data_IF_077510611444
#
_entry.id   IF_077510611444
#
_cell.length_a   1.000
_cell.length_b   1.000
_cell.length_c   1.000
_cell.angle_alpha   90.00
_cell.angle_beta   90.00
_cell.angle_gamma   90.00
#
_symmetry.space_group_name_H-M   'P 1'
#
loop_
_entity.id
_entity.type
_entity.pdbx_description
1 polymer ?
#
# COMPACT_ATOMS: atom_id res chain seq x y z
N UNK A 1 21.56 -1.19 29.49
CA UNK A 1 22.33 -0.23 28.00
C UNK A 1 21.47 0.22 27.63
N UNK A 2 21.06 1.82 27.75
CA UNK A 2 20.28 2.78 27.24
C UNK A 2 21.21 3.18 25.48
N UNK A 3 20.33 2.17 24.76
CA UNK A 3 20.92 2.28 23.55
C UNK A 3 20.68 3.78 22.85
N UNK A 4 22.50 4.55 22.29
CA UNK A 4 21.92 5.62 22.16
C UNK A 4 21.09 5.79 20.93
N UNK A 5 20.08 6.61 20.55
CA UNK A 5 19.48 6.55 19.12
C UNK A 5 19.93 6.99 18.09
N UNK A 6 19.59 6.17 17.28
CA UNK A 6 20.19 6.19 15.92
C UNK A 6 19.16 6.82 14.95
N UNK A 7 19.97 7.32 14.36
CA UNK A 7 19.45 8.51 13.60
C UNK A 7 19.14 7.83 11.83
N UNK A 8 17.95 7.68 11.04
CA UNK A 8 18.02 7.17 9.94
C UNK A 8 18.57 7.73 8.84
N UNK A 9 19.32 6.61 7.99
CA UNK A 9 20.18 7.45 6.83
C UNK A 9 19.44 7.66 5.55
N UNK A 10 18.82 6.28 5.32
CA UNK A 10 18.42 6.27 3.98
C UNK A 10 17.49 5.48 3.69
N UNK A 11 16.41 5.69 3.01
CA UNK A 11 14.87 4.90 2.79
C UNK A 11 15.36 3.99 1.69
N UNK A 12 15.26 2.47 1.58
CA UNK A 12 15.12 1.85 0.20
C UNK A 12 13.74 1.56 -0.22
N UNK A 13 13.39 1.98 -1.04
CA UNK A 13 11.36 1.68 -1.46
C UNK A 13 11.89 0.51 -2.32
N UNK A 14 10.59 -0.11 -2.24
CA UNK A 14 10.74 -1.76 -2.83
C UNK A 14 8.80 -2.38 -2.71
N UNK A 15 9.12 -3.50 -3.44
CA UNK A 15 7.73 -4.10 -3.27
C UNK A 15 7.86 -4.93 -2.34
N UNK A 16 6.78 -5.59 -1.58
CA UNK A 16 6.30 -6.27 -0.91
C UNK A 16 5.98 -7.41 -1.42
N UNK A 17 7.50 -8.42 -1.22
CA UNK A 17 7.43 -9.54 -1.69
C UNK A 17 6.28 -11.03 -0.63
N UNK A 18 5.79 -12.11 -1.51
CA UNK A 18 4.77 -12.33 -0.57
C UNK A 18 5.54 -13.70 0.88
N UNK A 19 6.15 -14.05 0.40
CA UNK A 19 7.21 -14.17 1.06
C UNK A 19 7.72 -13.35 2.87
N UNK A 20 7.80 -12.16 2.38
CA UNK A 20 7.76 -11.21 3.04
C UNK A 20 7.01 -10.96 4.07
N UNK A 21 5.78 -10.74 3.45
CA UNK A 21 4.69 -10.54 4.36
C UNK A 21 3.60 -11.56 5.14
N UNK A 22 4.27 -12.49 4.55
CA UNK A 22 3.78 -14.09 5.46
C UNK A 22 4.85 -13.95 6.92
N UNK A 23 6.20 -13.46 6.82
CA UNK A 23 6.85 -13.25 7.32
C UNK A 23 6.80 -12.16 8.69
N UNK A 24 6.77 -11.14 8.22
CA UNK A 24 5.88 -9.78 8.66
C UNK A 24 4.74 -9.95 9.45
N UNK A 25 3.73 -11.13 9.19
CA UNK A 25 2.42 -11.18 10.16
C UNK A 25 2.58 -11.70 11.34
N UNK A 26 1.73 -11.58 11.99
CA UNK A 26 1.57 -12.31 13.21
C UNK A 26 0.40 -12.70 12.96
N UNK A 27 -0.60 -13.33 12.25
CA UNK A 27 -1.95 -14.12 11.98
C UNK A 27 -2.37 -13.93 10.66
N UNK A 28 -2.62 -15.09 10.85
CA UNK A 28 -3.50 -14.94 9.05
C UNK A 28 -5.16 -15.09 9.23
N UNK A 29 -5.44 -14.28 8.82
CA UNK A 29 -7.23 -14.09 8.87
C UNK A 29 -7.93 -14.58 8.19
N UNK A 30 -8.47 -15.38 8.41
CA UNK A 30 -9.62 -16.21 7.82
C UNK A 30 -11.07 -16.09 7.83
N UNK A 31 -11.54 -15.33 8.99
CA UNK A 31 -12.92 -15.07 9.50
C UNK A 31 -12.90 -13.64 9.16
N UNK A 32 -14.60 -13.29 8.34
CA UNK A 32 -15.10 -12.54 8.05
C UNK A 32 -15.48 -11.07 9.19
N UNK A 33 -16.16 -12.41 9.86
CA UNK A 33 -16.39 -11.20 11.45
C UNK A 33 -15.63 -11.12 12.31
N UNK A 34 -15.97 -9.57 12.75
CA UNK A 34 -15.00 -9.04 13.65
C UNK A 34 -15.27 -9.09 15.26
N UNK A 35 -16.64 -8.90 16.05
CA UNK A 35 -16.53 -9.40 17.12
C UNK A 35 -18.07 -10.27 17.28
N UNK A 36 -17.87 -11.00 18.54
CA UNK A 36 -18.44 -11.67 18.52
C UNK A 36 -20.49 -11.45 19.38
N UNK A 37 -21.12 -11.86 20.01
CA UNK A 37 -22.56 -11.50 20.78
C UNK A 37 -21.89 -10.49 21.59
N UNK A 38 -20.51 -11.58 22.34
CA UNK A 38 -20.35 -10.58 24.10
C UNK A 38 -19.66 -9.39 24.17
N UNK A 39 -19.29 -9.13 22.34
CA UNK A 39 -18.46 -8.05 21.92
C UNK A 39 -16.99 -7.78 22.17
N UNK A 40 -16.57 -9.09 21.93
CA UNK A 40 -15.24 -9.52 22.15
C UNK A 40 -14.54 -9.84 20.52
N UNK A 41 -13.49 -9.51 20.32
CA UNK A 41 -12.99 -9.63 19.09
C UNK A 41 -12.74 -11.21 18.46
N UNK A 42 -13.04 -12.02 17.49
CA UNK A 42 -13.02 -13.27 17.05
C UNK A 42 -11.19 -13.44 17.09
N UNK A 43 -10.68 -14.33 17.36
CA UNK A 43 -9.43 -15.09 16.89
C UNK A 43 -8.97 -15.67 15.79
N UNK A 44 -8.49 -15.07 14.66
CA UNK A 44 -8.19 -14.91 13.15
C UNK A 44 -9.45 -13.91 12.72
N UNK A 45 -9.86 -13.19 12.99
CA UNK A 45 -10.86 -12.19 12.53
C UNK A 45 -9.76 -10.95 11.96
N UNK A 46 -10.73 -9.79 11.58
CA UNK A 46 -10.33 -8.71 11.55
C UNK A 46 -9.87 -7.98 12.57
N UNK A 47 -10.01 -7.95 13.74
CA UNK A 47 -9.60 -7.14 14.91
C UNK A 47 -9.45 -8.54 15.91
N UNK A 48 -8.30 -9.54 15.77
CA UNK A 48 -7.87 -10.32 16.04
C UNK A 48 -7.02 -9.72 16.95
N UNK A 49 -6.90 -9.93 18.79
CA UNK A 49 -5.64 -9.12 19.25
C UNK A 49 -4.25 -9.38 19.30
N UNK A 50 -3.71 -9.95 18.29
CA UNK A 50 -2.82 -10.00 18.05
C UNK A 50 -2.25 -8.98 16.87
N UNK A 51 -3.27 -8.68 16.26
CA UNK A 51 -2.97 -7.33 15.34
C UNK A 51 -2.87 -6.07 16.05
N UNK A 52 -3.45 -6.07 17.16
CA UNK A 52 -3.05 -4.81 18.21
C UNK A 52 -4.36 -4.72 18.60
N UNK A 53 -4.48 -3.82 19.75
CA UNK A 53 -5.63 -2.98 20.50
C UNK A 53 -6.05 -2.36 20.63
N UNK A 54 -7.39 -1.87 20.58
CA UNK A 54 -7.96 -0.49 20.28
C UNK A 54 -8.74 -0.37 21.78
N UNK A 55 -9.25 -1.61 22.31
CA UNK A 55 -10.11 -1.30 23.59
C UNK A 55 -9.31 -1.23 25.02
N UNK A 56 -9.63 -0.16 25.62
CA UNK A 56 -8.40 -0.29 27.00
C UNK A 56 -8.36 -1.12 28.15
N UNK A 57 -9.26 -2.12 27.91
CA UNK A 57 -9.50 -3.54 28.72
C UNK A 57 -8.85 -4.32 28.14
N UNK A 58 -8.11 -4.28 27.02
CA UNK A 58 -7.31 -5.69 26.35
C UNK A 58 -5.90 -5.03 26.17
N UNK A 59 -4.98 -6.42 26.01
CA UNK A 59 -3.65 -6.34 26.17
C UNK A 59 -3.18 -6.71 24.96
N UNK A 60 -2.89 -6.71 23.53
CA UNK A 60 -1.94 -7.26 22.58
C UNK A 60 -1.38 -8.65 22.94
N UNK A 61 -1.94 -9.68 22.10
CA UNK A 61 -1.36 -11.01 22.42
C UNK A 61 0.07 -10.67 21.74
N UNK A 62 0.49 -10.24 20.74
CA UNK A 62 1.95 -9.89 20.43
C UNK A 62 3.16 -9.52 21.55
N UNK A 63 2.77 -8.17 21.55
CA UNK A 63 3.91 -7.07 22.33
C UNK A 63 3.32 -7.07 23.75
N UNK A 64 2.16 -7.84 24.35
CA UNK A 64 1.47 -7.81 25.64
C UNK A 64 1.27 -6.10 26.14
N UNK A 65 1.29 -5.00 25.29
CA UNK A 65 1.33 -3.20 25.19
C UNK A 65 -0.64 -3.22 25.47
N UNK A 66 -0.57 -2.42 26.29
CA UNK A 66 -1.74 -1.24 26.53
C UNK A 66 -2.25 -0.55 25.03
N UNK A 67 -3.19 -0.13 24.92
CA UNK A 67 -3.58 0.96 24.23
C UNK A 67 -2.77 2.08 24.26
N UNK A 68 -2.19 2.61 23.31
CA UNK A 68 -1.58 3.99 23.11
C UNK A 68 -0.20 3.61 23.02
N UNK A 69 0.53 2.23 23.48
CA UNK A 69 1.97 1.53 23.22
C UNK A 69 1.82 1.00 22.73
N UNK A 70 1.01 0.15 22.45
CA UNK A 70 0.55 -0.71 20.92
C UNK A 70 1.06 -0.13 19.75
N UNK A 71 2.77 -0.31 18.99
CA UNK A 71 2.51 0.05 17.69
C UNK A 71 1.56 -0.83 16.68
N UNK A 72 0.96 -1.81 17.12
CA UNK A 72 0.19 -2.76 15.69
C UNK A 72 1.10 -3.55 15.42
N UNK A 73 0.30 -4.48 15.30
CA UNK A 73 1.13 -5.78 14.10
C UNK A 73 0.44 -6.35 12.96
N UNK A 74 1.01 -6.57 11.77
CA UNK A 74 0.57 -6.63 10.03
C UNK A 74 -0.09 -8.09 10.58
N UNK A 75 -1.23 -8.17 9.54
CA UNK A 75 -1.77 -9.38 9.34
C UNK A 75 -1.62 -9.90 8.16
N UNK A 76 -1.77 -11.18 7.45
CA UNK A 76 -1.79 -11.78 6.28
C UNK A 76 -3.74 -11.98 5.45
N UNK A 77 -3.68 -12.13 4.65
CA UNK A 77 -4.95 -12.83 3.51
C UNK A 77 -4.15 -13.08 2.94
N UNK A 78 -4.66 -14.84 2.52
CA UNK A 78 -3.52 -15.96 1.58
C UNK A 78 -5.04 -15.73 0.08
N UNK A 79 -4.59 -15.00 -0.60
CA UNK A 79 -6.04 -15.25 -2.10
C UNK A 79 -5.98 -16.32 -2.54
N UNK A 80 -7.02 -16.97 -2.78
CA UNK A 80 -7.15 -17.95 -3.43
C UNK A 80 -6.54 -18.35 -5.02
N UNK A 81 -6.60 -16.90 -5.64
CA UNK A 81 -6.18 -16.54 -7.04
C UNK A 81 -5.79 -15.31 -7.15
N UNK A 82 -4.42 -15.52 -7.67
CA UNK A 82 -3.84 -13.97 -8.17
C UNK A 82 -4.61 -12.85 -8.96
N UNK A 83 -4.05 -11.56 -7.86
CA UNK A 83 -4.91 -10.18 -8.44
C UNK A 83 -3.96 -9.15 -8.74
N UNK A 84 -3.94 -8.95 -9.88
CA UNK A 84 -3.33 -7.62 -10.17
C UNK A 84 -3.66 -6.20 -9.95
N UNK A 85 -2.87 -5.85 -8.60
CA UNK A 85 -2.34 -4.49 -8.59
C UNK A 85 -2.66 -3.09 -9.00
N UNK A 86 -3.51 -2.48 -9.28
CA UNK A 86 -3.99 -1.77 -9.98
C UNK A 86 -3.24 -0.41 -9.97
N UNK A 87 -2.40 -0.17 -9.05
CA UNK A 87 -0.85 0.83 -9.33
C UNK A 87 -0.49 0.45 -10.28
N UNK A 88 0.21 -0.81 -10.81
CA UNK A 88 1.21 -1.54 -11.51
C UNK A 88 0.10 -1.99 -13.12
N UNK A 89 -0.96 -1.88 -13.01
CA UNK A 89 -1.05 -2.22 -14.43
C UNK A 89 -0.60 -1.81 -15.54
N UNK A 90 -0.53 -1.04 -15.46
CA UNK A 90 -0.13 0.30 -16.97
C UNK A 90 1.17 -0.20 -17.35
N UNK A 91 1.93 -0.67 -16.31
CA UNK A 91 3.65 -0.95 -15.82
C UNK A 91 3.57 -2.82 -16.53
N UNK A 92 2.81 -3.24 -15.68
CA UNK A 92 2.43 -4.83 -16.50
C UNK A 92 1.99 -4.54 -17.45
N UNK A 93 1.48 -3.89 -18.45
CA UNK A 93 1.35 -3.63 -19.47
C UNK A 93 2.37 -3.17 -20.58
N UNK A 94 2.83 -2.80 -20.16
CA UNK A 94 4.45 -2.09 -20.85
C UNK A 94 5.92 -3.21 -21.04
N UNK A 95 5.43 -3.71 -19.69
CA UNK A 95 6.39 -5.16 -19.74
C UNK A 95 5.75 -6.26 -20.42
N UNK A 96 4.97 -6.31 -20.31
CA UNK A 96 3.94 -7.98 -21.74
C UNK A 96 4.42 -7.68 -22.81
N UNK A 97 4.01 -6.32 -23.18
CA UNK A 97 4.47 -5.28 -24.89
C UNK A 97 6.33 -5.99 -25.06
N UNK A 98 6.83 -5.60 -24.42
CA UNK A 98 8.67 -5.80 -24.26
C UNK A 98 8.54 -7.44 -24.05
N UNK A 99 8.38 -8.46 -23.35
CA UNK A 99 7.98 -9.75 -22.96
C UNK A 99 8.00 -10.46 -24.29
N UNK A 100 8.40 -11.65 -25.12
CA UNK A 100 7.81 -12.79 -25.33
C UNK A 100 6.75 -13.49 -24.90
N UNK A 101 5.99 -13.40 -25.56
CA UNK A 101 4.65 -14.80 -24.51
C UNK A 101 4.60 -15.98 -24.06
N UNK A 102 5.81 -16.65 -24.91
CA UNK A 102 6.47 -18.04 -24.34
C UNK A 102 7.68 -18.25 -23.69
N UNK A 103 8.70 -17.58 -24.21
CA UNK A 103 10.07 -17.62 -23.83
C UNK A 103 10.32 -16.68 -22.87
N UNK A 104 9.44 -16.00 -22.23
CA UNK A 104 9.54 -14.37 -21.21
C UNK A 104 10.33 -13.57 -21.32
N UNK A 105 11.42 -13.89 -22.22
CA UNK A 105 12.92 -12.93 -22.13
C UNK A 105 12.91 -11.71 -23.16
N UNK A 106 13.28 -10.40 -23.16
CA UNK A 106 12.82 -9.33 -23.65
C UNK A 106 13.22 -9.36 -25.13
N UNK A 107 12.42 -8.74 -26.30
CA UNK A 107 12.24 -8.87 -27.50
C UNK A 107 13.02 -8.52 -28.44
N UNK A 108 14.55 -8.16 -27.80
CA UNK A 108 15.78 -7.42 -28.37
C UNK A 108 16.90 -8.36 -28.66
N UNK A 109 17.64 -8.27 -29.96
CA UNK A 109 18.84 -9.05 -29.52
C UNK A 109 19.79 -8.57 -28.51
N UNK A 110 20.89 -9.93 -28.22
CA UNK A 110 21.65 -9.60 -27.48
C UNK A 110 22.49 -8.71 -27.38
N UNK A 111 23.48 -8.09 -28.86
CA UNK A 111 23.79 -6.80 -28.74
C UNK A 111 23.12 -5.83 -28.49
N UNK A 112 22.12 -5.49 -29.00
CA UNK A 112 21.25 -4.01 -28.22
C UNK A 112 21.14 -4.25 -26.80
N UNK A 113 20.55 -5.39 -25.96
CA UNK A 113 20.36 -5.32 -24.63
C UNK A 113 21.89 -5.04 -23.99
N UNK A 114 23.30 -5.51 -24.30
CA UNK A 114 24.09 -5.11 -24.05
C UNK A 114 24.76 -3.28 -24.23
N UNK A 115 24.22 -3.25 -25.24
CA UNK A 115 24.17 -1.46 -25.64
C UNK A 115 23.18 -0.46 -24.06
N UNK A 116 22.11 -1.33 -24.29
CA UNK A 116 21.13 -0.32 -23.17
C UNK A 116 22.13 -1.07 -21.66
N UNK A 117 22.42 -2.21 -21.24
CA UNK A 117 22.89 -2.19 -20.05
C UNK A 117 24.24 -1.22 -19.43
N UNK A 118 25.22 -1.67 -20.55
CA UNK A 118 26.09 -0.40 -20.77
C UNK A 118 25.50 1.45 -20.14
N UNK A 119 24.42 1.69 -21.23
CA UNK A 119 23.80 2.94 -20.63
C UNK A 119 23.10 3.05 -19.63
N UNK A 120 22.53 2.28 -18.94
CA UNK A 120 21.93 2.25 -17.90
C UNK A 120 23.18 2.39 -16.57
N UNK A 121 23.90 1.94 -16.81
CA UNK A 121 24.93 1.52 -15.45
C UNK A 121 25.75 2.66 -15.72
N UNK A 122 25.83 3.40 -16.80
CA UNK A 122 26.31 5.05 -16.90
C UNK A 122 25.45 5.62 -16.46
N UNK A 123 24.08 5.73 -16.96
CA UNK A 123 23.07 6.66 -16.14
C UNK A 123 23.12 6.39 -14.33
N UNK A 124 22.71 5.64 -14.16
CA UNK A 124 23.26 5.04 -12.60
C UNK A 124 24.34 5.80 -12.15
N UNK A 125 25.28 6.36 -12.29
CA UNK A 125 26.82 6.71 -12.19
C UNK A 125 26.58 8.29 -11.99
N UNK A 126 26.12 8.87 -13.45
CA UNK A 126 26.06 10.39 -13.68
C UNK A 126 25.01 10.74 -12.71
N UNK A 127 23.98 10.07 -12.54
CA UNK A 127 22.79 10.66 -12.24
C UNK A 127 21.60 11.14 -13.37
N UNK A 128 22.17 10.49 -14.50
CA UNK A 128 21.08 10.24 -15.91
C UNK A 128 19.51 9.83 -15.73
N UNK A 129 18.43 10.47 -16.40
CA UNK A 129 17.69 10.08 -16.19
C UNK A 129 17.38 8.49 -16.85
N UNK A 130 17.51 7.85 -15.87
CA UNK A 130 17.14 6.71 -16.18
C UNK A 130 15.92 6.09 -16.75
N UNK A 131 14.33 6.21 -16.44
CA UNK A 131 13.53 6.59 -16.75
C UNK A 131 13.20 6.57 -18.22
N UNK A 132 14.32 7.76 -19.29
CA UNK A 132 13.97 8.09 -20.31
C UNK A 132 14.61 6.80 -21.16
N UNK A 133 15.53 6.16 -20.80
CA UNK A 133 16.19 5.33 -21.06
C UNK A 133 15.34 3.45 -21.38
N UNK A 134 14.37 3.28 -19.94
CA UNK A 134 14.32 2.40 -19.79
C UNK A 134 12.50 2.64 -21.02
N UNK A 135 12.14 4.26 -20.67
CA UNK A 135 10.79 4.08 -22.13
C UNK A 135 11.25 3.96 -23.05
N UNK A 136 12.84 4.15 -23.53
CA UNK A 136 13.01 4.34 -25.17
C UNK A 136 13.56 2.24 -25.11
N UNK A 137 13.64 1.70 -24.35
CA UNK A 137 13.54 0.07 -24.56
C UNK A 137 12.18 -0.53 -24.74
N UNK A 138 10.98 0.17 -24.13
CA UNK A 138 10.08 -0.36 -24.47
C UNK A 138 9.28 -0.01 -25.49
N UNK A 139 9.73 0.81 -26.12
CA UNK A 139 9.44 1.22 -27.45
C UNK A 139 9.46 0.90 -28.92
N UNK A 140 11.57 0.11 -28.48
CA UNK A 140 12.01 -0.37 -29.47
C UNK A 140 11.51 -1.95 -29.00
N UNK A 141 11.27 -2.90 -27.88
CA UNK A 141 11.04 -3.87 -27.62
C UNK A 141 9.68 -4.32 -28.43
N UNK A 142 9.29 -3.15 -28.58
CA UNK A 142 6.95 -3.20 -29.24
C UNK A 142 7.34 -3.10 -30.86
N UNK A 143 8.46 -2.56 -31.22
CA UNK A 143 8.43 -2.98 -32.51
C UNK A 143 8.54 -4.21 -33.40
N UNK A 144 9.47 -4.96 -32.13
CA UNK A 144 9.94 -6.54 -32.77
C UNK A 144 8.39 -7.52 -32.86
N UNK A 145 8.63 -7.91 -34.28
CA UNK A 145 7.55 -9.20 -34.46
C UNK A 145 8.16 -10.89 -34.19
N UNK A 146 9.30 -10.15 -34.46
CA UNK A 146 9.47 -11.83 -34.21
C UNK A 146 10.52 -12.06 -33.27
N UNK A 147 10.60 -12.87 -32.15
CA UNK A 147 11.26 -13.03 -31.25
C UNK A 147 12.79 -13.13 -31.12
N UNK A 148 13.93 -12.75 -30.60
CA UNK A 148 15.23 -13.03 -31.43
C UNK A 148 15.93 -14.12 -30.38
N UNK A 149 14.99 -14.63 -29.70
CA UNK A 149 15.65 -15.76 -28.43
C UNK A 149 14.58 -17.36 -28.92
N UNK A 150 13.41 -17.37 -29.82
CA UNK A 150 12.86 -19.06 -29.51
C UNK A 150 11.96 -18.79 -30.97
N UNK A 151 12.22 -17.58 -31.64
CA UNK A 151 12.20 -17.72 -33.22
C UNK A 151 10.22 -17.63 -33.36
N UNK A 152 9.86 -17.42 -32.32
CA UNK A 152 8.20 -17.44 -32.44
C UNK A 152 7.70 -16.08 -32.91
N UNK A 153 6.99 -15.90 -33.36
CA UNK A 153 6.10 -14.85 -33.46
C UNK A 153 5.51 -14.13 -32.70
N UNK A 154 5.47 -12.41 -32.50
CA UNK A 154 4.92 -12.03 -30.75
C UNK A 154 3.50 -11.79 -31.38
N UNK A 155 2.49 -11.79 -30.12
CA UNK A 155 1.19 -11.66 -30.29
C UNK A 155 1.37 -10.03 -29.53
N UNK A 156 -0.01 -9.43 -30.38
CA UNK A 156 -0.22 -7.90 -29.75
C UNK A 156 -0.74 -8.21 -28.52
N UNK A 157 -0.66 -7.07 -27.63
CA UNK A 157 -1.21 -7.12 -26.39
C UNK A 157 -2.21 -5.77 -26.38
N UNK A 158 -3.34 -5.65 -26.01
CA UNK A 158 -4.40 -4.85 -25.89
C UNK A 158 -4.09 -4.48 -24.47
N UNK A 159 -4.54 -3.45 -23.74
CA UNK A 159 -5.21 -3.19 -22.59
C UNK A 159 -6.41 -2.53 -22.61
N UNK A 160 -7.28 -3.33 -21.60
CA UNK A 160 -8.67 -3.26 -21.65
C UNK A 160 -8.82 -2.59 -20.21
N UNK A 161 -8.82 -1.07 -19.71
CA UNK A 161 -9.20 -0.37 -18.48
C UNK A 161 -10.10 -0.66 -18.25
N UNK A 162 -10.54 -1.21 -16.93
CA UNK A 162 -8.65 -0.80 -16.11
C UNK A 162 -8.09 -1.66 -15.42
N UNK A 163 -8.06 -3.23 -15.83
CA UNK A 163 -7.25 -4.18 -15.27
C UNK A 163 -6.88 -5.42 -16.26
N UNK A 164 -7.62 -4.99 -17.52
CA UNK A 164 -7.66 -6.70 -18.24
C UNK A 164 -6.88 -6.23 -19.87
N UNK A 165 -6.01 -7.22 -19.77
CA UNK A 165 -5.31 -7.73 -20.72
C UNK A 165 -5.54 -8.47 -22.01
N UNK A 166 -5.82 -8.28 -23.07
CA UNK A 166 -6.19 -8.99 -24.35
C UNK A 166 -4.98 -9.23 -25.33
N UNK A 167 -4.45 -10.18 -25.54
CA UNK A 167 -3.97 -10.80 -25.95
C UNK A 167 -4.34 -11.25 -27.88
N UNK A 168 -3.85 -10.73 -28.39
CA UNK A 168 -4.44 -10.78 -30.05
C UNK A 168 -3.31 -12.23 -30.99
N UNK A 169 -3.28 -12.68 -31.16
CA UNK A 169 -2.87 -14.15 -31.81
C UNK A 169 -2.87 -13.32 -33.09
N UNK A 170 -2.11 -14.19 -34.65
CA UNK A 170 -1.82 -13.49 -35.51
C UNK A 170 -3.39 -13.97 -36.60
N UNK A 171 -4.11 -15.45 -35.94
CA UNK A 171 -5.30 -15.58 -36.38
C UNK A 171 -6.30 -15.08 -36.28
N UNK A 172 -6.48 -13.58 -35.73
CA UNK A 172 -7.10 -12.61 -35.21
C UNK A 172 -8.00 -13.33 -33.98
N UNK A 173 -7.99 -14.81 -33.59
CA UNK A 173 -8.29 -14.82 -31.98
C UNK A 173 -7.76 -14.06 -31.04
N UNK A 174 -8.74 -13.41 -30.25
CA UNK A 174 -8.62 -12.81 -28.93
C UNK A 174 -8.47 -13.41 -27.69
N UNK A 175 -7.49 -13.72 -26.92
CA UNK A 175 -7.58 -14.21 -25.80
C UNK A 175 -7.76 -13.59 -24.31
N UNK A 176 -8.16 -13.41 -23.27
CA UNK A 176 -7.91 -12.82 -22.39
C UNK A 176 -7.37 -13.43 -21.39
N UNK A 177 -6.49 -12.78 -21.40
CA UNK A 177 -4.88 -12.87 -20.31
C UNK A 177 -5.01 -13.16 -19.22
N UNK A 178 -5.41 -14.03 -17.94
CA UNK A 178 -5.50 -14.44 -16.72
C UNK A 178 -4.49 -13.71 -15.79
N UNK A 179 -4.67 -13.43 -14.46
CA UNK A 179 -3.95 -12.63 -13.99
C UNK A 179 -2.73 -13.81 -13.46
N UNK A 180 -3.14 -15.38 -13.13
CA UNK A 180 -2.26 -16.37 -13.60
C UNK A 180 -1.73 -16.69 -14.08
N UNK A 181 -1.99 -16.12 -15.54
CA UNK A 181 -0.87 -15.96 -16.89
C UNK A 181 0.11 -15.28 -16.97
N UNK A 182 -0.12 -14.01 -16.58
CA UNK A 182 0.40 -13.03 -16.63
C UNK A 182 1.71 -12.90 -15.52
N UNK A 183 1.39 -13.44 -14.19
CA UNK A 183 1.96 -13.67 -13.25
C UNK A 183 3.09 -15.05 -13.56
N UNK A 184 2.91 -16.03 -14.39
CA UNK A 184 3.74 -16.98 -14.86
C UNK A 184 4.70 -16.07 -16.04
N UNK A 185 4.41 -15.29 -16.74
CA UNK A 185 5.06 -15.01 -17.61
C UNK A 185 5.82 -14.14 -16.81
N UNK A 186 5.76 -12.89 -16.11
CA UNK A 186 6.44 -12.64 -15.14
C UNK A 186 7.60 -13.15 -14.15
N UNK A 187 7.49 -14.62 -13.82
CA UNK A 187 8.06 -15.20 -13.23
C UNK A 187 9.19 -16.38 -14.02
N UNK A 188 9.31 -16.39 -14.87
CA UNK A 188 9.83 -16.73 -15.92
C UNK A 188 11.31 -15.43 -16.73
N UNK A 189 11.05 -14.51 -16.39
CA UNK A 189 11.82 -13.55 -16.47
C UNK A 189 12.88 -13.81 -16.07
N UNK A 190 14.27 -13.95 -16.64
CA UNK A 190 15.56 -13.54 -15.36
C UNK A 190 16.19 -12.66 -15.25
N UNK A 191 16.68 -12.48 -14.06
CA UNK A 191 17.38 -11.79 -13.35
C UNK A 191 18.05 -10.46 -14.26
N UNK A 192 18.83 -10.75 -15.21
CA UNK A 192 19.81 -10.08 -16.44
C UNK A 192 18.36 -9.52 -17.09
N UNK A 193 17.47 -9.65 -16.93
CA UNK A 193 16.41 -8.98 -17.95
C UNK A 193 15.58 -8.26 -17.32
N UNK A 194 15.28 -8.74 -15.58
CA UNK A 194 14.04 -7.94 -14.86
C UNK A 194 15.55 -6.59 -14.44
N UNK A 195 16.71 -6.79 -14.67
CA UNK A 195 17.83 -5.14 -14.68
C UNK A 195 17.61 -4.17 -15.22
N UNK A 196 17.23 -4.62 -16.17
CA UNK A 196 17.26 -3.59 -17.90
C UNK A 196 15.90 -3.36 -18.14
N UNK A 197 15.27 -3.87 -17.45
CA UNK A 197 13.48 -3.63 -17.42
C UNK A 197 13.30 -2.22 -16.40
N UNK A 198 14.38 -2.24 -15.65
CA UNK A 198 14.34 -0.88 -14.25
C UNK A 198 13.68 -1.57 -13.50
N UNK A 199 13.96 -3.11 -12.59
CA UNK A 199 13.72 -4.01 -11.39
C UNK A 199 15.20 -4.27 -10.77
N UNK A 200 14.86 -4.17 -9.74
CA UNK A 200 15.73 -4.49 -8.50
C UNK A 200 15.61 -5.64 -7.68
N UNK A 201 16.37 -6.66 -8.39
CA UNK A 201 16.08 -8.49 -7.98
C UNK A 201 16.04 -8.79 -7.02
N UNK A 202 16.30 -7.78 -5.84
CA UNK A 202 16.30 -7.71 -4.60
C UNK A 202 14.81 -7.35 -3.95
N UNK A 203 14.19 -6.48 -4.54
CA UNK A 203 13.60 -5.80 -4.29
C UNK A 203 12.33 -5.43 -4.45
N UNK A 204 12.34 -5.81 -6.09
CA UNK A 204 11.06 -5.04 -6.58
C UNK A 204 10.60 -6.51 -8.13
N UNK A 205 10.81 -7.79 -7.78
CA UNK A 205 10.45 -8.71 -8.82
C UNK A 205 9.33 -8.15 -9.78
N UNK A 206 9.20 -8.67 -10.72
CA UNK A 206 7.90 -7.97 -11.43
C UNK A 206 7.01 -8.61 -11.18
N UNK A 207 6.72 -9.78 -11.03
CA UNK A 207 5.76 -11.05 -10.04
C UNK A 207 5.25 -10.75 -9.15
N UNK A 208 5.77 -9.68 -8.46
CA UNK A 208 5.55 -9.07 -7.23
C UNK A 208 3.99 -8.05 -7.38
N UNK A 209 3.81 -7.81 -8.83
CA UNK A 209 2.98 -6.68 -9.00
C UNK A 209 1.54 -7.71 -8.91
N UNK A 210 1.41 -9.02 -9.44
CA UNK A 210 0.52 -9.65 -9.16
C UNK A 210 0.61 -10.48 -7.88
N UNK A 211 -0.75 -9.64 -6.73
CA UNK A 211 -0.46 -9.94 -5.41
C UNK A 211 -0.91 -11.69 -5.65
N UNK A 212 0.11 -12.78 -4.13
CA UNK A 212 -1.06 -13.42 -4.05
C UNK A 212 -0.84 -13.90 -2.46
N UNK A 213 -0.93 -12.86 -1.86
CA UNK A 213 -1.23 -12.70 -0.29
C UNK A 213 -1.39 -10.81 0.10
N UNK A 214 -2.27 -10.71 0.73
CA UNK A 214 -2.77 -9.45 0.60
C UNK A 214 -2.46 -9.04 2.17
N UNK A 215 -1.47 -8.17 3.04
CA UNK A 215 -0.96 -7.47 4.01
C UNK A 215 -2.23 -6.70 4.40
N UNK A 216 -2.80 -7.27 5.61
CA UNK A 216 -3.63 -6.44 6.67
C UNK A 216 -3.17 -5.67 7.43
N UNK A 217 -3.36 -4.18 7.52
CA UNK A 217 -3.06 -3.36 8.40
C UNK A 217 -3.39 -3.59 9.81
N UNK A 218 -2.49 -3.52 10.66
CA UNK A 218 -3.15 -3.07 12.40
C UNK A 218 -4.25 -2.74 12.43
N UNK A 219 -4.81 -2.96 13.39
CA UNK A 219 -5.92 -2.32 14.23
C UNK A 219 -5.68 -0.75 14.73
N UNK A 220 -4.69 -0.94 15.12
CA UNK A 220 -4.60 0.81 15.20
C UNK A 220 -4.42 1.76 14.16
N UNK A 221 -4.43 0.91 13.07
CA UNK A 221 -4.71 1.52 11.55
C UNK A 221 -6.21 1.98 11.33
N UNK A 222 -7.13 0.97 11.92
CA UNK A 222 -8.30 0.66 11.26
C UNK A 222 -9.35 1.04 13.18
N UNK A 223 -9.36 1.90 13.01
CA UNK A 223 -9.83 2.04 14.77
C UNK A 223 -11.06 1.87 14.47
N UNK A 224 -11.84 1.85 15.48
CA UNK A 224 -13.32 2.10 15.53
C UNK A 224 -13.64 2.76 15.95
N UNK A 225 -14.97 3.30 15.91
CA UNK A 225 -15.48 4.70 16.59
C UNK A 225 -17.11 4.04 17.11
N UNK A 226 -17.25 4.78 18.38
CA UNK A 226 -18.35 3.89 19.10
C UNK A 226 -19.00 5.52 19.13
N UNK A 227 -20.68 5.24 18.45
CA UNK A 227 -21.68 6.40 18.51
C UNK A 227 -22.11 6.14 19.96
N UNK A 228 -22.84 7.55 19.91
CA UNK A 228 -23.63 7.92 20.98
C UNK A 228 -24.48 6.74 21.60
N UNK A 229 -24.90 6.34 20.67
CA UNK A 229 -26.02 5.06 20.89
C UNK A 229 -25.92 3.37 21.29
N UNK A 230 -24.13 3.90 21.26
CA UNK A 230 -23.38 2.89 21.88
C UNK A 230 -23.07 1.35 20.59
N UNK A 231 -23.42 1.45 19.21
CA UNK A 231 -23.05 0.94 18.71
C UNK A 231 -22.10 1.04 18.06
N UNK A 232 -21.12 0.46 17.59
CA UNK A 232 -19.82 0.68 17.14
C UNK A 232 -19.78 0.30 15.61
N UNK A 233 -19.47 1.37 14.63
CA UNK A 233 -19.13 1.75 13.73
C UNK A 233 -17.30 1.55 13.61
N UNK A 234 -17.41 0.69 12.56
CA UNK A 234 -16.31 0.05 11.71
C UNK A 234 -15.53 1.41 11.14
N UNK A 235 -13.84 0.91 10.87
CA UNK A 235 -13.71 1.87 9.80
C UNK A 235 -13.44 1.55 8.32
N UNK A 236 -13.72 2.51 7.51
CA UNK A 236 -14.11 2.39 6.15
C UNK A 236 -12.83 1.30 5.46
N UNK A 237 -12.10 1.08 6.28
CA UNK A 237 -11.15 0.14 5.35
C UNK A 237 -11.21 -1.51 5.91
N UNK A 238 -11.50 -1.66 7.35
CA UNK A 238 -12.34 -2.66 7.99
C UNK A 238 -13.14 -3.46 7.28
N UNK A 239 -14.74 -2.51 6.92
CA UNK A 239 -15.42 -2.96 6.25
C UNK A 239 -15.33 -3.38 4.41
N UNK A 240 -14.21 -3.17 3.84
CA UNK A 240 -13.68 -3.62 2.73
C UNK A 240 -12.80 -4.81 2.55
N UNK A 241 -12.26 -4.70 4.11
CA UNK A 241 -11.43 -5.94 4.28
C UNK A 241 -12.52 -7.14 4.49
N UNK A 242 -13.88 -7.16 4.90
CA UNK A 242 -14.55 -7.80 5.60
C UNK A 242 -15.01 -8.57 3.72
N UNK A 243 -15.37 -7.46 2.93
CA UNK A 243 -15.71 -7.54 1.62
C UNK A 243 -14.71 -8.98 0.77
N UNK A 244 -13.70 -8.32 1.14
CA UNK A 244 -12.20 -9.32 0.57
C UNK A 244 -12.26 -10.57 0.96
N UNK A 245 -12.53 -10.62 2.14
CA UNK A 245 -12.25 -11.96 3.01
C UNK A 245 -13.52 -12.76 2.52
N UNK A 246 -14.82 -12.65 2.44
CA UNK A 246 -16.03 -12.76 2.11
C UNK A 246 -16.23 -13.74 0.41
N UNK A 247 -15.74 -12.54 -0.19
CA UNK A 247 -15.53 -12.94 -1.70
C UNK A 247 -14.08 -14.14 -1.53
N UNK A 248 -12.86 -14.47 -1.08
CA UNK A 248 -11.92 -15.04 -1.48
C UNK A 248 -12.30 -16.39 -0.45
N UNK A 249 -13.28 -16.03 0.73
CA UNK A 249 -13.37 -17.64 0.89
C UNK A 249 -15.03 -18.16 0.23
N UNK A 250 -15.20 -17.55 -0.55
CA UNK A 250 -16.60 -18.04 -1.10
C UNK A 250 -16.30 -18.74 -2.57
N UNK A 251 -14.99 -18.04 -3.57
CA UNK A 251 -14.18 -18.48 -4.57
C UNK A 251 -13.32 -19.93 -4.22
N UNK A 252 -13.00 -19.85 -2.76
CA UNK A 252 -11.85 -21.15 -2.50
C UNK A 252 -12.75 -22.03 -2.52
N UNK A 253 -13.92 -21.84 -1.79
CA UNK A 253 -15.10 -22.95 -1.70
C UNK A 253 -15.42 -23.56 -2.99
N UNK A 254 -15.97 -22.20 -3.98
CA UNK A 254 -16.33 -22.93 -5.08
C UNK A 254 -15.42 -23.96 -6.26
N UNK A 255 -13.96 -23.26 -5.81
CA UNK A 255 -13.05 -24.13 -6.26
C UNK A 255 -12.76 -25.61 -5.88
N UNK A 256 -12.89 -25.26 -4.63
CA UNK A 256 -12.76 -26.49 -3.87
C UNK A 256 -13.90 -27.69 -4.04
N UNK A 257 -15.28 -27.20 -4.74
CA UNK A 257 -16.67 -28.05 -4.98
C UNK A 257 -16.50 -28.35 -6.33
N UNK A 258 -15.41 -27.74 -7.49
CA UNK A 258 -15.85 -28.35 -8.93
C UNK A 258 -16.57 -27.85 -9.29
N UNK A 259 -17.23 -25.92 -8.97
CA UNK A 259 -17.65 -25.29 -9.79
C UNK A 259 -17.41 -25.24 -11.24
N UNK A 260 -18.55 -24.54 -12.06
CA UNK A 260 -18.58 -24.32 -13.48
C UNK A 260 -17.03 -23.28 -13.72
N UNK A 261 -16.25 -23.44 -14.50
CA UNK A 261 -15.60 -21.90 -15.00
C UNK A 261 -15.91 -20.53 -14.86
N UNK A 262 -16.73 -20.49 -15.54
CA UNK A 262 -17.48 -19.22 -15.87
C UNK A 262 -18.08 -18.62 -14.52
N UNK A 263 -18.00 -19.30 -13.35
CA UNK A 263 -18.67 -18.86 -11.96
C UNK A 263 -17.48 -18.62 -11.14
N UNK A 264 -16.41 -19.45 -11.55
CA UNK A 264 -15.27 -18.91 -10.46
C UNK A 264 -14.43 -17.84 -11.35
N UNK A 265 -14.46 -17.70 -12.67
CA UNK A 265 -14.18 -16.33 -13.81
C UNK A 265 -14.69 -15.24 -12.64
N UNK A 266 -16.07 -14.86 -12.72
CA UNK A 266 -17.14 -14.05 -12.09
C UNK A 266 -16.76 -13.64 -10.64
N UNK A 267 -16.40 -15.16 -9.95
CA UNK A 267 -16.47 -14.49 -8.66
C UNK A 267 -14.45 -14.17 -8.07
N UNK A 268 -13.82 -14.41 -9.50
CA UNK A 268 -12.37 -13.84 -9.44
C UNK A 268 -12.34 -12.30 -9.92
N UNK A 269 -13.34 -11.80 -10.72
CA UNK A 269 -13.47 -10.30 -11.12
C UNK A 269 -14.01 -9.72 -9.84
N UNK A 270 -14.87 -9.99 -9.34
CA UNK A 270 -15.42 -9.63 -8.17
C UNK A 270 -14.26 -9.46 -6.89
N UNK A 271 -13.73 -10.51 -6.89
CA UNK A 271 -12.19 -10.66 -5.75
C UNK A 271 -11.44 -9.19 -6.44
N UNK A 272 -10.99 -9.06 -7.62
CA UNK A 272 -10.38 -7.77 -8.41
C UNK A 272 -11.25 -6.68 -7.95
N UNK A 273 -12.38 -6.85 -8.38
CA UNK A 273 -13.38 -5.32 -7.76
C UNK A 273 -12.93 -4.87 -6.72
N UNK A 274 -13.26 -5.78 -5.44
CA UNK A 274 -12.89 -5.59 -4.41
C UNK A 274 -11.28 -4.80 -3.77
N UNK A 275 -10.09 -5.80 -4.26
CA UNK A 275 -8.96 -5.29 -4.07
C UNK A 275 -8.83 -4.01 -4.73
N UNK A 276 -9.42 -3.88 -5.86
CA UNK A 276 -9.12 -2.62 -6.79
C UNK A 276 -9.24 -1.33 -5.69
N UNK A 277 -10.93 -1.68 -5.43
CA UNK A 277 -11.45 -0.74 -4.63
C UNK A 277 -10.63 -0.45 -3.18
N UNK A 278 -10.11 -1.57 -2.93
CA UNK A 278 -9.23 -1.43 -1.18
C UNK A 278 -7.55 -0.64 -1.22
N UNK A 279 -7.16 -0.72 -2.81
CA UNK A 279 -6.32 0.50 -2.57
C UNK A 279 -6.58 1.83 -3.35
N UNK A 280 -7.47 1.84 -4.15
CA UNK A 280 -7.71 3.14 -4.69
C UNK A 280 -9.59 3.09 -5.28
N UNK A 281 -10.32 3.94 -4.70
CA UNK A 281 -11.57 4.08 -4.65
C UNK A 281 -12.04 4.76 -5.65
N UNK A 282 -11.40 5.66 -6.49
CA UNK A 282 -11.05 7.11 -7.26
C UNK A 282 -11.02 5.95 -8.73
N UNK A 283 -10.85 4.68 -8.99
CA UNK A 283 -10.17 4.28 -10.17
C UNK A 283 -11.10 4.82 -11.25
N UNK A 284 -10.94 5.35 -12.98
CA UNK A 284 -11.71 5.42 -13.64
C UNK A 284 -12.20 4.29 -14.14
N UNK A 285 -13.30 3.55 -14.36
CA UNK A 285 -14.07 2.98 -14.92
C UNK A 285 -14.14 1.80 -14.10
N UNK A 286 -14.32 2.27 -12.39
CA UNK A 286 -14.57 1.16 -11.85
C UNK A 286 -15.70 1.54 -10.49
N UNK A 287 -16.98 1.46 -10.79
CA UNK A 287 -17.83 2.03 -9.54
C UNK A 287 -17.46 2.29 -8.55
N UNK A 288 -17.40 3.44 -7.59
CA UNK A 288 -16.87 3.60 -6.20
C UNK A 288 -17.47 2.61 -5.38
N UNK A 289 -17.01 2.02 -4.16
CA UNK A 289 -18.00 1.14 -3.22
C UNK A 289 -17.88 1.79 -2.28
N UNK A 290 -19.03 1.97 -1.64
CA UNK A 290 -20.15 2.97 -1.11
C UNK A 290 -20.55 1.96 0.23
N UNK A 291 -20.60 2.84 1.49
CA UNK A 291 -21.37 2.09 2.77
C UNK A 291 -22.67 2.01 2.41
N UNK A 292 -23.47 1.27 2.98
CA UNK A 292 -25.05 0.81 3.24
C UNK A 292 -25.77 2.72 2.94
N UNK A 293 -24.90 3.16 3.90
CA UNK A 293 -25.92 4.53 3.69
C UNK A 293 -25.30 5.70 2.60
N UNK A 294 -24.73 4.85 1.44
CA UNK A 294 -24.50 5.36 0.64
C UNK A 294 -23.43 6.11 0.29
N UNK A 295 -22.38 6.65 1.30
CA UNK A 295 -21.45 7.54 1.22
C UNK A 295 -20.36 6.48 0.63
N UNK A 296 -19.48 7.11 -0.61
CA UNK A 296 -18.23 6.67 -0.84
C UNK A 296 -17.26 6.44 0.43
N UNK A 297 -16.56 5.02 0.29
CA UNK A 297 -15.12 4.61 1.16
C UNK A 297 -14.07 5.41 1.02
N UNK A 298 -13.77 5.62 1.65
CA UNK A 298 -12.17 6.54 2.41
C UNK A 298 -10.81 5.62 2.14
N UNK A 299 -10.96 4.37 1.09
CA UNK A 299 -9.59 3.89 1.12
C UNK A 299 -7.82 4.44 0.84
N UNK A 300 -7.18 3.64 1.16
CA UNK A 300 -5.90 4.05 1.43
C UNK A 300 -5.17 5.06 0.42
N UNK A 301 -5.79 5.04 -0.71
CA UNK A 301 -5.36 6.13 -1.67
C UNK A 301 -5.59 7.36 -1.19
N UNK A 302 -6.98 7.53 -0.94
CA UNK A 302 -7.83 9.58 -0.18
C UNK A 302 -7.38 9.10 1.04
N UNK A 303 -6.83 8.39 1.97
CA UNK A 303 -6.15 8.47 2.79
C UNK A 303 -4.93 9.54 2.95
N UNK A 304 -4.02 9.35 2.07
CA UNK A 304 -3.08 9.48 1.69
C UNK A 304 -2.71 11.20 1.23
N UNK A 305 -3.92 10.75 0.11
CA UNK A 305 -3.82 12.03 -1.06
C UNK A 305 -4.99 13.46 -0.75
N UNK A 306 -4.92 14.20 -1.09
CA UNK A 306 -6.17 14.98 -0.97
C UNK A 306 -5.31 16.61 0.04
N UNK A 307 -6.20 17.08 0.17
CA UNK A 307 -6.46 18.55 1.23
C UNK A 307 -6.62 17.69 2.79
N UNK A 308 -7.32 16.86 3.19
CA UNK A 308 -7.29 16.49 4.44
C UNK A 308 -6.44 15.23 4.39
N UNK A 309 -5.37 15.16 3.46
CA UNK A 309 -5.00 13.28 3.29
C UNK A 309 -3.26 13.74 4.18
N UNK A 310 -2.94 12.30 4.91
CA UNK A 310 -2.13 12.54 5.90
C UNK A 310 -0.62 13.29 5.75
N UNK A 311 -0.62 13.85 4.16
CA UNK A 311 0.82 14.11 3.79
C UNK A 311 0.66 15.37 4.30
N UNK A 312 -0.49 16.33 3.51
CA UNK A 312 -0.46 17.78 3.92
C UNK A 312 -1.29 17.88 5.32
N UNK A 313 -1.90 17.36 6.08
CA UNK A 313 -2.68 17.20 7.11
C UNK A 313 -2.03 16.71 8.25
N UNK A 314 -1.00 15.89 8.30
CA UNK A 314 0.02 15.14 9.69
C UNK A 314 1.46 15.33 9.34
N UNK A 315 1.45 15.11 8.34
CA UNK A 315 3.21 15.56 8.19
C UNK A 315 3.81 16.54 7.71
N UNK A 316 3.63 17.52 6.49
CA UNK A 316 4.15 18.60 6.57
C UNK A 316 3.31 20.26 7.17
N UNK A 317 2.06 19.74 7.94
CA UNK A 317 1.65 20.71 9.12
C UNK A 317 1.45 19.78 10.10
N UNK A 318 1.52 20.88 11.29
CA UNK A 318 0.59 19.89 12.56
C UNK A 318 0.22 21.10 13.06
N UNK A 319 -0.76 20.15 14.02
CA UNK A 319 -1.33 21.47 15.07
C UNK A 319 -0.40 21.20 16.39
N UNK A 320 0.44 22.00 16.83
CA UNK A 320 1.65 22.40 17.85
C UNK A 320 0.38 22.55 19.20
N UNK A 321 1.19 22.05 20.13
CA UNK A 321 0.77 22.65 21.91
C UNK A 321 1.61 23.47 22.23
N UNK A 322 1.38 24.07 23.52
CA UNK A 322 2.06 25.32 23.52
C UNK A 322 1.71 26.54 22.74
N UNK A 323 0.12 27.20 22.38
CA UNK A 323 0.47 28.38 21.57
C UNK A 323 -1.09 28.73 21.71
N UNK A 324 -0.98 29.97 21.73
CA UNK A 324 -1.96 30.96 22.04
C UNK A 324 -2.29 31.27 20.47
N UNK A 325 -3.86 31.96 20.55
CA UNK A 325 -3.92 32.95 19.79
C UNK A 325 -5.04 34.12 20.22
N UNK A 326 -5.20 35.34 20.30
CA UNK A 326 -5.72 36.24 20.99
C UNK A 326 -5.94 37.39 19.18
N UNK A 327 -6.86 38.65 19.61
CA UNK A 327 -6.61 39.57 18.91
C UNK A 327 -5.68 40.93 19.69
N UNK A 328 -5.17 41.80 18.57
CA UNK A 328 -3.99 42.65 19.01
C UNK A 328 -4.47 43.96 19.03
N UNK A 329 -4.06 44.41 20.52
CA UNK A 329 -3.95 46.15 20.79
C UNK A 329 -2.60 46.91 20.74
N UNK A 330 -2.73 48.19 20.38
CA UNK A 330 -1.43 48.39 20.16
C UNK A 330 -0.95 49.34 21.45
N UNK A 331 -0.34 49.04 21.93
CA UNK A 331 -0.10 49.57 23.30
C UNK A 331 1.54 50.44 22.89
N UNK A 332 1.65 51.66 23.25
CA UNK A 332 3.05 52.75 23.04
C UNK A 332 4.06 52.76 24.15
N UNK A 333 3.54 52.25 25.29
CA UNK A 333 4.17 52.17 26.14
C UNK A 333 5.56 51.11 26.34
N UNK A 334 5.49 49.70 25.49
CA UNK A 334 6.23 48.88 25.65
C UNK A 334 7.32 48.93 25.02
N UNK A 335 8.58 48.84 24.77
CA UNK A 335 9.42 48.30 24.07
C UNK A 335 9.48 48.14 22.62
N UNK A 336 9.98 48.20 21.61
CA UNK A 336 10.17 47.64 20.00
C UNK A 336 10.32 46.10 20.56
N UNK A 337 11.23 45.57 21.12
CA UNK A 337 11.28 43.82 21.41
C UNK A 337 10.17 43.19 22.51
N UNK A 338 9.50 43.69 23.03
CA UNK A 338 8.52 43.07 23.98
C UNK A 338 6.88 43.19 23.54
N UNK A 339 6.51 42.34 24.11
CA UNK A 339 4.97 41.75 23.33
C UNK A 339 4.40 41.69 25.15
N UNK A 340 3.16 42.77 24.79
CA UNK A 340 2.00 42.33 26.36
C UNK A 340 1.32 40.92 25.63
N UNK A 341 1.40 39.92 27.23
CA UNK A 341 0.95 38.60 27.09
C UNK A 341 -0.28 38.60 28.23
N UNK A 342 -1.71 38.46 28.16
CA UNK A 342 -2.63 38.41 28.74
C UNK A 342 -2.31 37.29 30.14
N UNK A 343 -2.47 37.45 31.33
CA UNK A 343 -2.29 36.70 33.19
C UNK A 343 -2.97 35.72 32.88
N UNK A 344 -4.28 35.58 31.82
CA UNK A 344 -4.96 34.04 31.00
C UNK A 344 -4.11 33.40 31.01
N UNK A 345 -3.09 33.99 29.64
CA UNK A 345 -2.69 33.65 28.87
C UNK A 345 -1.40 33.13 29.78
N UNK A 346 -0.84 33.58 30.23
CA UNK A 346 0.52 33.80 30.84
C UNK A 346 0.55 32.10 32.17
N UNK A 347 -0.93 32.05 32.54
CA UNK A 347 -1.12 30.74 33.77
C UNK A 347 -1.02 29.58 33.24
N UNK A 348 -1.41 29.51 31.86
CA UNK A 348 -1.33 28.47 31.14
C UNK A 348 -0.54 27.74 30.63
N UNK A 349 0.24 28.65 30.16
CA UNK A 349 1.77 28.66 29.18
C UNK A 349 2.87 28.45 30.16
N UNK A 350 3.34 26.98 29.81
CA UNK A 350 4.27 26.84 31.14
C UNK A 350 5.56 26.38 30.05
N UNK A 351 6.75 26.88 30.61
CA UNK A 351 8.49 26.20 30.19
C UNK A 351 8.93 25.49 31.20
N UNK A 352 9.05 24.12 30.31
CA UNK A 352 9.77 23.60 31.55
C UNK A 352 11.59 23.80 31.58
N UNK A 353 11.67 24.40 32.71
CA UNK A 353 13.06 24.91 32.95
C UNK A 353 14.27 23.70 33.75
N UNK A 354 15.12 23.49 33.05
CA UNK A 354 16.03 22.29 34.44
C UNK A 354 16.62 23.07 35.37
N UNK A 355 16.15 22.17 36.70
CA UNK A 355 16.62 23.07 37.88
C UNK A 355 18.37 22.68 37.96
N UNK A 356 18.80 23.79 38.23
CA UNK A 356 20.52 23.83 38.29
C UNK A 356 20.84 24.52 40.14
N UNK A 357 21.99 24.88 40.46
CA UNK A 357 22.60 25.31 41.59
C UNK A 357 21.93 26.58 41.30
N UNK A 358 22.42 27.40 40.36
CA UNK A 358 21.81 29.00 40.45
C UNK A 358 20.27 29.02 40.80
N UNK A 359 19.27 28.20 40.16
CA UNK A 359 17.99 28.59 39.73
C UNK A 359 17.13 28.12 40.72
N UNK A 360 18.10 27.08 41.72
CA UNK A 360 16.89 26.10 43.12
C UNK A 360 16.22 26.92 43.28
N UNK A 361 16.42 28.00 44.06
CA UNK A 361 15.85 28.99 45.34
C UNK A 361 14.59 29.88 44.69
N UNK A 362 15.07 30.05 43.44
CA UNK A 362 14.10 30.85 42.73
C UNK A 362 13.20 30.31 42.39
N UNK A 363 12.98 28.92 41.73
CA UNK A 363 12.24 28.11 41.05
C UNK A 363 11.56 27.14 42.38
N UNK A 364 11.94 27.64 43.47
CA UNK A 364 11.35 26.81 44.68
C UNK A 364 9.98 28.28 45.29
N UNK A 365 10.33 29.61 45.03
CA UNK A 365 9.48 30.09 45.33
C UNK A 365 8.51 30.47 44.25
N UNK A 366 8.72 30.23 42.68
CA UNK A 366 7.76 30.30 41.89
C UNK A 366 6.34 29.15 42.28
#
# INVERSE_FOLDING_TARGET
MIATPRKIKALKFGLLSPAHIRKISEARIVTADTYDEDGYPFDGGLMDPRLGVVDPGLKCKTCGSRVGDCPGHFGHIELARPVLHIGYAKLVYKILRSLCGECSRIKLADDTLERYRLRLRRARATGQQFDKIVDELFKTARTTKICPHCGVDTSEIKFDKPSAYIEVSKDGSKTRLSATDVRERLEKVPDSDAEILGFDTDVSRPEWMELTVLPVPPVTARPSITLESGERSEDDLTHKLVDIIRINQRLNENIEAGAPHLIIEDLWELLQYHITTYFNNEVAGVPPARHRSGRPLKTLTQRLKGKEGRFRSNLSGKRVNFSARTVVSPDPNIEINEVGVPDAIAREMTVATRVNERNIEHLKKL
#
